data_IF_593112837655
#
_entry.id   IF_593112837655
#
_cell.length_a   1.000
_cell.length_b   1.000
_cell.length_c   1.000
_cell.angle_alpha   90.00
_cell.angle_beta   90.00
_cell.angle_gamma   90.00
#
_symmetry.space_group_name_H-M   'P 1'
#
loop_
_entity.id
_entity.type
_entity.pdbx_description
1 polymer ?
#
# COMPACT_ATOMS: atom_id res chain seq x y z
N UNK A 1 -18.96 -31.34 63.07
CA UNK A 1 -19.22 -29.93 63.03
C UNK A 1 -18.14 -29.78 61.79
N UNK A 2 -18.48 -29.92 60.64
CA UNK A 2 -17.26 -29.29 59.63
C UNK A 2 -17.87 -29.28 58.52
N UNK A 3 -19.41 -29.08 58.51
CA UNK A 3 -20.10 -28.95 56.61
C UNK A 3 -20.90 -27.79 56.56
N UNK A 4 -21.11 -27.02 57.54
CA UNK A 4 -21.31 -25.70 57.21
C UNK A 4 -20.90 -24.25 56.71
N UNK A 5 -19.70 -24.67 56.28
CA UNK A 5 -18.48 -23.64 55.68
C UNK A 5 -18.42 -23.59 54.49
N UNK A 6 -18.96 -24.46 53.76
CA UNK A 6 -18.75 -24.66 52.49
C UNK A 6 -19.74 -24.21 51.23
N UNK A 7 -21.11 -24.05 51.65
CA UNK A 7 -22.18 -24.20 51.51
C UNK A 7 -22.65 -22.49 51.16
N UNK A 8 -22.03 -22.14 51.77
CA UNK A 8 -22.24 -20.33 51.83
C UNK A 8 -21.17 -19.73 51.02
N UNK A 9 -20.51 -20.16 50.66
CA UNK A 9 -19.39 -19.29 49.93
C UNK A 9 -19.73 -19.46 48.40
N UNK A 10 -20.47 -20.60 47.71
CA UNK A 10 -20.99 -20.84 46.89
C UNK A 10 -22.06 -19.61 46.13
N UNK A 11 -22.82 -19.66 47.12
CA UNK A 11 -23.67 -18.68 46.72
C UNK A 11 -23.60 -17.41 46.62
N UNK A 12 -22.69 -16.68 46.94
CA UNK A 12 -22.08 -15.78 46.39
C UNK A 12 -21.54 -15.24 45.56
N UNK A 13 -21.08 -16.24 44.72
CA UNK A 13 -19.90 -16.48 43.83
C UNK A 13 -21.35 -16.13 42.40
N UNK A 14 -22.28 -16.87 42.58
CA UNK A 14 -23.09 -17.11 41.66
C UNK A 14 -24.39 -15.87 41.27
N UNK A 15 -24.14 -15.00 42.27
CA UNK A 15 -25.00 -13.47 42.28
C UNK A 15 -24.21 -12.57 42.10
N UNK A 16 -22.32 -13.06 42.18
CA UNK A 16 -21.77 -11.77 41.34
C UNK A 16 -22.06 -11.89 39.86
N UNK A 17 -21.97 -13.28 40.02
CA UNK A 17 -21.65 -13.47 38.48
C UNK A 17 -22.70 -13.12 37.60
N UNK A 18 -23.70 -13.38 37.88
CA UNK A 18 -25.30 -13.59 37.80
C UNK A 18 -24.80 -11.58 37.23
N UNK A 19 -25.00 -10.97 38.34
CA UNK A 19 -24.62 -9.20 38.30
C UNK A 19 -23.57 -8.67 37.08
N UNK A 20 -22.50 -9.80 36.92
CA UNK A 20 -21.44 -9.27 35.95
C UNK A 20 -22.25 -9.72 34.28
N UNK A 21 -23.15 -11.05 33.88
CA UNK A 21 -23.94 -11.42 33.14
C UNK A 21 -24.40 -10.12 32.96
N UNK A 22 -25.51 -9.91 33.47
CA UNK A 22 -26.48 -8.89 32.87
C UNK A 22 -25.66 -7.53 32.93
N UNK A 23 -24.59 -7.07 33.35
CA UNK A 23 -23.65 -5.60 32.38
C UNK A 23 -22.83 -5.67 31.57
N UNK A 24 -22.73 -7.83 31.11
CA UNK A 24 -22.19 -7.87 29.98
C UNK A 24 -23.10 -7.61 28.97
N UNK A 25 -24.07 -8.00 28.83
CA UNK A 25 -25.40 -8.10 28.06
C UNK A 25 -25.69 -7.05 27.97
N UNK A 26 -25.67 -6.18 28.99
CA UNK A 26 -26.33 -4.60 28.69
C UNK A 26 -25.60 -3.84 27.31
N UNK A 27 -23.41 -4.51 27.32
CA UNK A 27 -23.14 -4.12 26.82
C UNK A 27 -22.71 -4.89 25.23
N UNK A 28 -23.88 -5.56 25.07
CA UNK A 28 -23.58 -6.67 23.82
C UNK A 28 -22.78 -7.81 24.10
N UNK A 29 -22.50 -7.86 24.90
CA UNK A 29 -22.00 -9.30 24.78
C UNK A 29 -23.37 -10.73 25.04
N UNK A 30 -23.10 -11.74 24.21
CA UNK A 30 -23.18 -12.87 24.23
C UNK A 30 -23.35 -14.32 24.75
N UNK A 31 -24.19 -14.75 25.61
CA UNK A 31 -23.84 -15.88 26.01
C UNK A 31 -23.64 -17.08 24.80
N UNK A 32 -23.11 -18.13 25.31
CA UNK A 32 -21.88 -19.09 24.11
C UNK A 32 -23.21 -20.03 23.34
N UNK A 33 -24.20 -20.08 24.02
CA UNK A 33 -25.21 -20.75 22.90
C UNK A 33 -25.90 -19.80 21.56
N UNK A 34 -25.76 -18.17 22.50
CA UNK A 34 -26.08 -17.23 21.05
C UNK A 34 -24.82 -16.51 20.57
N UNK A 35 -23.76 -17.36 20.61
CA UNK A 35 -22.64 -16.57 20.26
C UNK A 35 -22.40 -17.28 18.97
N UNK A 36 -22.59 -15.80 17.76
CA UNK A 36 -22.77 -16.51 16.29
C UNK A 36 -20.96 -16.43 15.36
N UNK A 37 -19.94 -16.52 16.56
CA UNK A 37 -18.97 -16.04 15.69
C UNK A 37 -17.94 -17.98 16.16
N UNK A 38 -16.76 -17.51 15.71
CA UNK A 38 -16.01 -19.13 15.87
C UNK A 38 -15.53 -19.16 17.57
N UNK A 39 -16.02 -20.95 17.10
CA UNK A 39 -16.14 -21.50 18.58
C UNK A 39 -15.40 -21.41 19.51
N UNK A 40 -13.88 -21.02 19.27
CA UNK A 40 -12.58 -20.61 19.99
C UNK A 40 -12.34 -19.24 20.42
N UNK A 41 -13.09 -17.96 19.76
CA UNK A 41 -13.25 -16.90 19.76
C UNK A 41 -14.56 -16.17 21.27
N UNK A 42 -15.02 -17.04 22.00
CA UNK A 42 -16.11 -16.86 22.52
C UNK A 42 -15.54 -16.89 24.01
N UNK A 43 -15.57 -15.53 24.72
CA UNK A 43 -15.03 -15.08 25.82
C UNK A 43 -16.44 -15.10 26.99
N UNK A 44 -15.53 -15.14 28.58
CA UNK A 44 -16.90 -15.41 29.39
C UNK A 44 -16.68 -13.84 29.75
N UNK A 45 -18.26 -13.82 30.53
CA UNK A 45 -19.03 -12.40 31.18
C UNK A 45 -17.79 -11.00 31.58
N UNK A 46 -16.65 -11.66 32.37
CA UNK A 46 -16.13 -10.81 33.60
C UNK A 46 -15.08 -10.70 32.54
N UNK A 47 -14.46 -11.57 32.02
CA UNK A 47 -13.28 -11.18 30.96
C UNK A 47 -13.54 -10.11 29.79
N UNK A 48 -15.09 -9.94 29.27
CA UNK A 48 -15.40 -8.88 28.39
C UNK A 48 -15.69 -7.65 29.23
N UNK A 49 -16.38 -7.69 30.30
CA UNK A 49 -16.36 -6.56 31.34
C UNK A 49 -15.14 -5.68 31.45
N UNK A 50 -13.95 -6.56 31.55
CA UNK A 50 -12.72 -6.49 32.12
C UNK A 50 -11.92 -5.53 31.08
N UNK A 51 -12.19 -6.24 29.67
CA UNK A 51 -11.93 -5.20 28.84
C UNK A 51 -12.62 -4.04 28.33
N UNK A 52 -14.34 -4.07 29.00
CA UNK A 52 -14.52 -2.22 28.05
C UNK A 52 -13.56 -1.27 28.47
N UNK A 53 -12.72 -1.23 29.04
CA UNK A 53 -12.30 0.34 29.37
C UNK A 53 -10.85 0.23 28.42
N UNK A 54 -10.66 -1.23 27.72
CA UNK A 54 -9.38 -1.05 26.87
C UNK A 54 -10.10 -0.88 25.22
N UNK A 55 -11.12 -1.21 25.17
CA UNK A 55 -12.25 -0.85 23.94
C UNK A 55 -12.59 0.69 24.02
N UNK A 56 -12.93 0.76 24.94
CA UNK A 56 -13.29 3.01 25.24
C UNK A 56 -12.43 3.62 24.85
N UNK A 57 -10.66 3.10 25.27
CA UNK A 57 -9.70 3.59 24.98
C UNK A 57 -9.49 3.85 23.72
N UNK A 58 -9.18 2.18 22.85
CA UNK A 58 -9.14 2.19 21.47
C UNK A 58 -10.05 2.97 20.76
N UNK A 59 -11.31 3.41 21.16
CA UNK A 59 -12.34 4.46 20.11
C UNK A 59 -12.27 5.24 20.60
N UNK A 60 -11.37 5.92 21.74
CA UNK A 60 -11.34 7.32 21.97
C UNK A 60 -9.39 7.54 20.79
N UNK A 61 -8.79 6.96 20.76
CA UNK A 61 -7.78 6.79 19.81
C UNK A 61 -7.96 6.75 19.02
N UNK A 62 -8.96 5.87 18.34
CA UNK A 62 -9.18 5.84 16.47
C UNK A 62 -9.84 7.43 16.31
N UNK A 63 -10.47 7.52 17.83
CA UNK A 63 -11.30 9.08 17.16
C UNK A 63 -10.07 10.43 17.14
N UNK A 64 -8.78 10.20 18.01
CA UNK A 64 -8.46 11.37 18.36
C UNK A 64 -7.15 11.06 16.76
N UNK A 65 -7.30 10.13 16.28
CA UNK A 65 -6.17 9.76 15.11
C UNK A 65 -7.04 10.34 14.24
N UNK A 66 -8.33 10.06 14.01
CA UNK A 66 -9.38 10.56 13.01
C UNK A 66 -8.91 12.10 13.03
N UNK A 67 -9.57 13.03 14.41
CA UNK A 67 -8.79 14.37 14.61
C UNK A 67 -7.82 14.85 13.68
N UNK A 68 -6.95 14.20 14.52
CA UNK A 68 -5.25 15.07 13.91
C UNK A 68 -5.47 14.64 12.88
N UNK A 69 -5.69 13.54 12.06
CA UNK A 69 -5.68 13.59 10.32
C UNK A 69 -6.64 14.41 9.51
N UNK A 70 -7.85 14.86 10.29
CA UNK A 70 -8.78 16.04 9.58
C UNK A 70 -7.61 17.35 9.51
N UNK A 71 -7.52 17.59 10.60
CA UNK A 71 -6.77 18.90 11.28
C UNK A 71 -5.16 18.99 10.21
N UNK A 72 -4.53 18.02 10.29
CA UNK A 72 -3.15 17.94 9.43
C UNK A 72 -3.71 18.54 7.99
N UNK A 73 -5.07 17.46 7.53
CA UNK A 73 -5.30 17.89 5.83
C UNK A 73 -5.58 19.19 6.07
N UNK A 74 -6.14 19.58 6.99
CA UNK A 74 -6.44 21.44 6.89
C UNK A 74 -5.40 21.99 7.22
N UNK A 75 -4.43 21.94 7.72
CA UNK A 75 -2.99 22.66 7.55
C UNK A 75 -2.20 22.66 6.23
N UNK A 76 -2.34 21.68 5.94
CA UNK A 76 -1.63 21.13 4.48
C UNK A 76 -2.47 22.30 3.72
N UNK A 77 -3.90 21.92 3.77
CA UNK A 77 -4.40 23.18 2.48
C UNK A 77 -4.46 24.87 2.75
N UNK A 78 -4.25 24.88 4.28
CA UNK A 78 -3.92 26.28 4.33
C UNK A 78 -2.46 26.70 3.62
N UNK A 79 -1.73 25.97 4.18
CA UNK A 79 -0.04 26.10 3.88
C UNK A 79 0.03 26.02 2.53
N UNK A 80 -0.18 25.15 1.62
CA UNK A 80 -0.84 25.37 0.08
C UNK A 80 -1.34 26.46 -0.31
N UNK A 81 -2.25 26.57 0.01
CA UNK A 81 -2.65 28.10 -0.19
C UNK A 81 -2.33 29.22 0.16
N UNK A 82 -0.97 29.29 1.41
CA UNK A 82 0.32 30.56 1.69
C UNK A 82 0.83 30.39 0.34
N UNK A 83 1.99 29.34 0.37
CA UNK A 83 2.44 28.98 -0.87
C UNK A 83 2.09 29.52 -2.00
N UNK A 84 0.75 29.38 -2.62
CA UNK A 84 -0.47 29.78 -3.90
C UNK A 84 0.35 31.16 -3.70
N UNK A 85 0.00 31.76 -2.71
CA UNK A 85 -0.23 33.51 -2.74
C UNK A 85 0.67 34.40 -2.36
N UNK A 86 2.20 33.07 -1.72
CA UNK A 86 3.82 33.79 -2.02
C UNK A 86 4.17 33.84 -3.35
N UNK A 87 3.44 32.75 -4.00
CA UNK A 87 4.12 32.72 -5.39
C UNK A 87 3.56 33.68 -6.35
N UNK A 88 2.01 34.21 -6.19
CA UNK A 88 1.50 35.11 -6.55
C UNK A 88 2.11 36.60 -6.48
N UNK A 89 2.39 36.88 -5.28
CA UNK A 89 3.13 38.41 -4.99
C UNK A 89 4.45 38.20 -5.57
N UNK A 90 4.61 36.94 -5.60
CA UNK A 90 6.59 37.41 -6.21
C UNK A 90 6.76 37.47 -7.25
N UNK A 91 5.53 36.71 -8.22
CA UNK A 91 5.31 36.76 -9.63
C UNK A 91 4.97 38.47 -9.81
N UNK A 92 4.04 38.83 -9.04
CA UNK A 92 3.48 40.54 -9.34
C UNK A 92 4.45 41.31 -9.25
N UNK A 93 5.79 41.18 -8.16
CA UNK A 93 6.53 42.09 -7.39
C UNK A 93 7.68 41.99 -8.74
N UNK A 94 8.15 40.98 -9.46
CA UNK A 94 9.43 40.68 -10.37
C UNK A 94 8.85 40.92 -11.64
N UNK A 95 7.67 40.97 -12.12
CA UNK A 95 6.55 41.49 -13.27
C UNK A 95 6.52 42.84 -13.06
N UNK A 96 6.38 43.45 -12.21
CA UNK A 96 6.41 45.07 -12.20
C UNK A 96 7.84 45.64 -12.13
N UNK A 97 8.64 44.90 -11.48
CA UNK A 97 10.36 45.01 -11.60
C UNK A 97 10.53 45.51 -13.11
N UNK A 98 10.28 44.52 -13.74
CA UNK A 98 10.75 44.59 -15.32
C UNK A 98 10.06 45.32 -16.19
N UNK A 99 8.55 45.18 -15.61
CA UNK A 99 8.19 46.96 -16.10
C UNK A 99 8.47 47.96 -15.99
N UNK A 100 9.36 48.37 -14.65
CA UNK A 100 9.51 49.57 -14.65
C UNK A 100 11.21 49.85 -14.83
N UNK A 101 12.03 48.75 -15.24
CA UNK A 101 12.97 48.83 -15.85
C UNK A 101 13.00 48.91 -17.25
N UNK A 102 11.90 48.27 -17.98
CA UNK A 102 11.13 48.97 -19.41
C UNK A 102 11.07 50.02 -19.52
N UNK A 103 10.58 50.83 -18.75
CA UNK A 103 9.93 51.78 -18.70
C UNK A 103 11.30 53.11 -18.65
N UNK A 104 11.86 52.48 -18.45
CA UNK A 104 13.42 53.54 -18.02
C UNK A 104 14.03 53.52 -19.16
N UNK A 105 14.36 52.07 -19.53
CA UNK A 105 15.40 51.94 -21.15
C UNK A 105 14.06 52.90 -22.28
N UNK A 106 12.83 52.90 -22.19
CA UNK A 106 12.26 53.74 -23.13
C UNK A 106 12.11 54.92 -22.64
N UNK A 107 12.39 55.63 -21.54
CA UNK A 107 13.10 56.83 -21.46
C UNK A 107 14.47 57.59 -21.81
N UNK A 108 15.10 56.72 -21.63
CA UNK A 108 16.90 56.39 -22.07
C UNK A 108 17.13 56.51 -23.37
N UNK A 109 16.30 55.86 -24.39
CA UNK A 109 16.02 55.40 -25.52
C UNK A 109 16.55 54.81 -25.84
N UNK A 110 17.27 53.10 -24.64
CA UNK A 110 17.87 51.97 -25.17
C UNK A 110 17.06 50.65 -26.00
N UNK A 111 16.37 51.14 -27.23
CA UNK A 111 15.45 49.82 -27.66
C UNK A 111 16.15 48.72 -28.18
N UNK A 112 17.76 48.47 -27.29
CA UNK A 112 18.26 46.66 -27.62
C UNK A 112 18.00 46.52 -26.00
N UNK A 113 17.86 46.95 -24.88
CA UNK A 113 17.70 46.82 -23.34
C UNK A 113 15.90 46.51 -23.31
N UNK A 114 15.30 47.28 -24.17
CA UNK A 114 13.73 47.18 -24.34
C UNK A 114 12.85 45.75 -24.66
N UNK A 115 13.87 45.31 -26.13
CA UNK A 115 13.65 43.85 -26.27
C UNK A 115 13.93 43.06 -25.50
N UNK A 116 15.18 42.82 -24.99
CA UNK A 116 15.64 42.06 -24.07
C UNK A 116 14.58 41.68 -22.66
N UNK A 117 14.45 43.20 -22.35
CA UNK A 117 13.02 43.35 -21.15
C UNK A 117 11.71 42.69 -21.74
N UNK A 118 11.42 42.60 -23.10
CA UNK A 118 9.81 42.15 -23.37
C UNK A 118 10.22 40.85 -23.03
N UNK A 119 11.19 40.50 -23.82
CA UNK A 119 11.73 38.78 -23.80
C UNK A 119 11.26 38.19 -22.37
N UNK A 120 12.16 38.99 -21.64
CA UNK A 120 12.08 38.53 -20.20
C UNK A 120 10.43 38.51 -19.69
N UNK A 121 9.88 39.72 -19.17
CA UNK A 121 8.57 39.36 -19.16
C UNK A 121 7.77 38.58 -20.01
N UNK A 122 7.87 38.37 -21.44
CA UNK A 122 6.83 36.98 -22.05
C UNK A 122 7.61 35.34 -21.47
N UNK A 123 8.63 35.23 -21.08
CA UNK A 123 9.01 34.27 -20.51
C UNK A 123 8.74 34.34 -19.37
N UNK A 124 9.00 35.00 -18.54
CA UNK A 124 8.12 34.67 -17.19
C UNK A 124 6.65 34.51 -17.19
N UNK A 125 5.73 35.42 -18.04
CA UNK A 125 4.44 34.59 -18.12
C UNK A 125 4.15 33.32 -18.19
N UNK A 126 5.23 32.94 -19.25
CA UNK A 126 5.31 31.63 -19.88
C UNK A 126 5.85 30.48 -18.93
N UNK A 127 6.68 30.72 -18.31
CA UNK A 127 6.67 30.10 -17.17
C UNK A 127 5.39 29.49 -16.25
N UNK A 128 4.92 30.84 -15.60
CA UNK A 128 3.65 30.66 -14.86
C UNK A 128 2.76 30.26 -15.24
N UNK A 129 1.85 30.07 -17.02
CA UNK A 129 1.60 29.69 -17.44
C UNK A 129 1.76 27.82 -17.61
N UNK A 130 2.51 27.20 -17.95
CA UNK A 130 3.51 25.88 -17.65
C UNK A 130 3.33 25.51 -16.27
N UNK A 131 3.75 26.08 -15.39
CA UNK A 131 3.85 26.00 -14.00
C UNK A 131 1.95 25.65 -13.88
N UNK A 132 1.43 26.66 -14.46
CA UNK A 132 -0.53 25.96 -14.13
C UNK A 132 -1.19 24.99 -14.33
N UNK A 133 -0.53 24.28 -15.99
CA UNK A 133 -0.76 23.74 -16.58
C UNK A 133 -0.24 22.27 -15.61
N UNK A 134 0.64 22.57 -15.40
CA UNK A 134 1.56 21.21 -14.48
C UNK A 134 0.95 21.06 -13.12
N UNK A 135 0.26 21.80 -12.66
CA UNK A 135 -0.57 21.94 -11.04
C UNK A 135 -1.56 20.70 -11.12
N UNK A 136 -2.46 20.59 -12.82
CA UNK A 136 -3.33 19.97 -12.72
C UNK A 136 -2.66 18.56 -11.92
N UNK A 137 -3.33 17.59 -10.78
CA UNK A 137 -2.73 16.61 -10.51
C UNK A 137 -2.76 15.32 -11.99
N UNK A 138 -1.52 15.28 -12.08
CA UNK A 138 -1.10 14.01 -12.77
C UNK A 138 -1.57 12.94 -12.26
N UNK A 139 -2.64 12.31 -12.50
CA UNK A 139 -3.38 11.37 -12.45
C UNK A 139 -1.85 10.43 -12.62
N UNK A 140 -1.32 9.90 -12.06
CA UNK A 140 -0.11 8.69 -12.02
C UNK A 140 -0.97 7.94 -13.28
N UNK A 141 -0.23 7.70 -14.14
CA UNK A 141 -1.32 6.91 -14.79
C UNK A 141 -1.23 5.25 -14.31
N UNK A 142 -2.07 4.21 -14.30
CA UNK A 142 -2.09 3.06 -13.78
C UNK A 142 -0.74 2.59 -13.51
N UNK A 143 -0.50 2.36 -12.25
CA UNK A 143 0.79 1.59 -11.89
C UNK A 143 1.42 0.55 -13.04
N UNK A 144 2.69 0.70 -13.76
CA UNK A 144 3.15 -0.40 -15.16
C UNK A 144 2.67 -2.04 -14.52
N UNK A 145 2.99 -2.35 -13.23
CA UNK A 145 2.31 -3.90 -12.83
C UNK A 145 1.35 -3.92 -12.71
N UNK A 146 0.09 -3.07 -12.68
CA UNK A 146 -1.32 -3.34 -12.55
C UNK A 146 -1.82 -3.07 -14.45
N UNK A 147 -1.23 -2.70 -15.06
CA UNK A 147 -1.84 -2.51 -16.47
C UNK A 147 -1.08 -3.96 -16.98
N UNK A 148 -0.02 -4.37 -16.40
CA UNK A 148 0.70 -5.72 -17.30
C UNK A 148 -0.69 -7.06 -16.49
N UNK A 149 -1.11 -6.61 -15.15
CA UNK A 149 -2.11 -7.27 -14.65
C UNK A 149 -3.18 -7.75 -15.22
N UNK A 150 -3.87 -6.49 -15.41
CA UNK A 150 -4.86 -6.39 -16.45
C UNK A 150 -4.99 -6.69 -17.35
N UNK A 151 -3.78 -6.57 -18.31
CA UNK A 151 -3.97 -7.49 -19.61
C UNK A 151 -3.61 -8.62 -19.65
N UNK A 152 -3.32 -9.44 -18.95
CA UNK A 152 -3.46 -10.85 -18.83
C UNK A 152 -4.60 -11.54 -17.82
N UNK A 153 -4.98 -10.61 -17.57
CA UNK A 153 -6.48 -10.82 -16.45
C UNK A 153 -7.97 -9.93 -17.62
N UNK A 154 -8.08 -10.36 -18.84
CA UNK A 154 -9.14 -9.92 -19.52
C UNK A 154 -10.52 -10.05 -18.82
N UNK A 155 -10.40 -10.40 -18.41
CA UNK A 155 -12.46 -11.18 -17.21
C UNK A 155 -12.28 -9.79 -16.26
N UNK A 156 -11.01 -9.14 -15.93
CA UNK A 156 -11.06 -8.10 -15.25
C UNK A 156 -11.98 -6.54 -15.80
N UNK A 157 -11.54 -6.77 -17.16
CA UNK A 157 -12.43 -5.49 -18.13
C UNK A 157 -13.61 -5.81 -18.36
N UNK A 158 -13.77 -7.28 -18.54
CA UNK A 158 -15.08 -7.97 -19.39
C UNK A 158 -16.17 -8.12 -18.28
N UNK A 159 -15.91 -8.74 -17.09
CA UNK A 159 -17.15 -9.06 -16.27
C UNK A 159 -16.69 -8.08 -14.33
N UNK A 160 -17.77 -7.39 -14.48
CA UNK A 160 -17.43 -6.28 -13.75
C UNK A 160 -17.87 -6.67 -12.35
N UNK A 161 -18.90 -7.83 -12.26
CA UNK A 161 -18.86 -8.79 -10.55
C UNK A 161 -17.30 -9.45 -10.40
N UNK A 162 -16.69 -9.81 -11.47
CA UNK A 162 -15.53 -10.27 -10.81
C UNK A 162 -14.00 -9.29 -10.83
N UNK A 163 -14.46 -8.34 -11.32
CA UNK A 163 -13.48 -6.92 -10.81
C UNK A 163 -14.05 -6.51 -9.57
N UNK A 164 -15.18 -6.54 -8.93
CA UNK A 164 -15.77 -5.59 -8.14
C UNK A 164 -15.17 -6.19 -6.59
N UNK A 165 -15.29 -7.98 -6.84
CA UNK A 165 -14.27 -8.91 -6.18
C UNK A 165 -12.99 -8.67 -5.49
N UNK A 166 -12.31 -8.77 -7.49
CA UNK A 166 -11.39 -8.53 -6.99
C UNK A 166 -10.39 -7.02 -6.27
N UNK A 167 -11.43 -5.74 -6.80
CA UNK A 167 -11.29 -4.79 -6.06
C UNK A 167 -11.33 -4.51 -4.46
N UNK A 168 -12.23 -5.45 -4.25
CA UNK A 168 -12.36 -5.30 -2.86
C UNK A 168 -11.48 -6.20 -2.26
N UNK A 169 -10.97 -7.34 -2.36
CA UNK A 169 -9.71 -7.74 -2.05
C UNK A 169 -8.41 -7.31 -1.96
N UNK A 170 -8.11 -6.47 -3.13
CA UNK A 170 -6.81 -5.11 -3.72
C UNK A 170 -7.25 -4.69 -2.01
N UNK A 171 -8.30 -3.84 -1.63
CA UNK A 171 -8.61 -2.73 -0.88
C UNK A 171 -8.98 -2.90 0.69
N UNK A 172 -8.61 -4.82 0.94
CA UNK A 172 -8.14 -5.24 1.98
C UNK A 172 -7.47 -5.52 2.46
N UNK A 173 -6.34 -6.04 1.23
CA UNK A 173 -4.82 -6.10 1.80
C UNK A 173 -4.01 -5.03 1.38
N UNK A 174 -4.30 -3.98 0.84
CA UNK A 174 -3.60 -2.36 0.86
C UNK A 174 -4.21 -2.06 2.32
N UNK A 175 -5.58 -2.31 3.12
CA UNK A 175 -5.48 -1.80 4.33
C UNK A 175 -5.15 -2.54 5.23
N UNK A 176 -4.58 -3.81 5.18
CA UNK A 176 -4.02 -4.26 6.17
C UNK A 176 -2.38 -4.45 6.22
N UNK A 177 -1.76 -4.25 4.90
CA UNK A 177 -0.58 -3.77 4.66
C UNK A 177 -0.51 -2.35 3.60
N UNK A 178 0.04 -1.61 4.09
CA UNK A 178 -0.46 -0.26 3.96
C UNK A 178 0.79 -0.03 3.05
N UNK A 179 2.50 -0.42 3.23
CA UNK A 179 2.94 -0.16 2.40
C UNK A 179 3.96 -1.41 1.53
N UNK A 180 2.67 -2.13 1.33
CA UNK A 180 2.68 -3.18 0.13
C UNK A 180 2.80 -3.10 -1.02
N UNK A 181 4.10 -3.26 -1.71
CA UNK A 181 4.40 -3.12 -3.57
C UNK A 181 3.03 -3.51 -4.07
N UNK A 182 2.26 -2.88 -5.46
CA UNK A 182 1.47 -3.45 -5.82
C UNK A 182 1.45 -4.38 -6.77
N UNK A 183 2.43 -4.59 -7.26
CA UNK A 183 2.51 -6.55 -7.35
C UNK A 183 2.36 -7.38 -6.72
N UNK A 184 2.25 -7.03 -5.42
CA UNK A 184 2.61 -8.19 -4.09
C UNK A 184 0.51 -8.42 -3.82
N UNK A 185 -0.04 -6.99 -3.99
CA UNK A 185 -1.23 -6.98 -3.70
C UNK A 185 -2.14 -7.41 -4.81
N UNK A 186 -1.80 -7.53 -6.45
CA UNK A 186 -2.49 -8.24 -7.51
C UNK A 186 -1.95 -9.46 -7.17
N UNK A 187 -1.11 -10.02 -6.38
CA UNK A 187 -0.81 -11.72 -6.30
C UNK A 187 -1.86 -12.52 -5.73
N UNK A 188 -2.25 -11.56 -4.02
CA UNK A 188 -2.64 -11.48 -2.98
C UNK A 188 -4.22 -11.83 -4.00
N UNK A 189 -5.06 -10.82 -4.98
CA UNK A 189 -5.95 -10.96 -5.55
C UNK A 189 -6.49 -12.49 -6.31
N UNK A 190 -5.25 -12.17 -7.04
CA UNK A 190 -5.33 -13.81 -8.07
C UNK A 190 -5.55 -14.83 -7.30
N UNK A 191 -4.92 -14.83 -6.02
CA UNK A 191 -5.08 -16.52 -5.09
C UNK A 191 -6.60 -16.53 -4.59
N UNK A 192 -7.48 -15.10 -4.13
CA UNK A 192 -8.24 -15.00 -3.58
C UNK A 192 -9.50 -15.45 -5.13
N UNK A 193 -9.07 -14.89 -6.14
CA UNK A 193 -9.96 -14.78 -7.19
C UNK A 193 -10.06 -16.47 -7.73
N UNK A 194 -8.89 -16.88 -7.68
CA UNK A 194 -8.85 -18.21 -8.00
C UNK A 194 -9.61 -19.64 -7.08
N UNK A 195 -9.76 -19.15 -5.77
CA UNK A 195 -10.49 -19.96 -4.73
C UNK A 195 -11.79 -19.73 -4.73
N UNK A 196 -12.05 -18.65 -5.14
CA UNK A 196 -13.63 -18.12 -4.80
C UNK A 196 -14.55 -18.41 -6.50
N UNK A 197 -13.07 -18.37 -7.50
CA UNK A 197 -14.51 -18.89 -8.90
C UNK A 197 -13.54 -19.98 -9.62
N UNK A 198 -13.19 -21.20 -8.92
CA UNK A 198 -12.20 -22.06 -9.26
C UNK A 198 -12.92 -22.45 -10.76
N UNK A 199 -14.39 -22.11 -11.15
CA UNK A 199 -15.12 -22.87 -12.19
C UNK A 199 -14.42 -22.20 -13.73
N UNK A 200 -14.78 -20.47 -13.29
CA UNK A 200 -14.11 -19.34 -14.25
C UNK A 200 -12.79 -19.34 -14.16
N UNK A 201 -11.83 -20.19 -13.38
CA UNK A 201 -10.13 -20.07 -13.63
C UNK A 201 -9.25 -21.53 -14.27
N UNK A 202 -10.38 -22.19 -14.20
CA UNK A 202 -9.86 -24.00 -15.02
C UNK A 202 -9.88 -23.60 -16.14
N UNK A 203 -8.86 -24.09 -16.71
CA UNK A 203 -8.75 -24.21 -18.09
C UNK A 203 -9.03 -25.95 -18.22
N UNK A 204 -9.71 -26.27 -19.52
CA UNK A 204 -10.27 -27.22 -19.78
C UNK A 204 -8.69 -28.32 -20.76
N UNK A 205 -7.87 -27.81 -20.19
CA UNK A 205 -6.39 -28.61 -20.75
C UNK A 205 -5.53 -29.49 -19.51
N UNK A 206 -6.59 -29.94 -18.74
CA UNK A 206 -5.71 -30.67 -17.50
C UNK A 206 -6.27 -32.33 -17.92
N UNK A 207 -6.54 -32.91 -19.01
CA UNK A 207 -7.02 -33.47 -19.42
C UNK A 207 -6.19 -33.90 -21.79
N UNK A 208 -5.26 -34.22 -21.68
CA UNK A 208 -4.11 -34.31 -22.68
C UNK A 208 -2.67 -33.52 -21.81
N UNK A 209 -1.65 -34.59 -21.82
CA UNK A 209 -1.15 -35.90 -22.22
C UNK A 209 -0.17 -36.86 -21.30
N UNK A 210 -0.58 -38.07 -21.35
CA UNK A 210 -0.03 -39.01 -20.86
C UNK A 210 0.21 -40.29 -22.11
N UNK A 211 1.82 -39.68 -23.28
CA UNK A 211 1.94 -40.49 -24.07
C UNK A 211 3.67 -40.44 -24.25
N UNK A 212 4.11 -41.68 -23.82
CA UNK A 212 5.65 -42.29 -24.20
C UNK A 212 5.85 -42.14 -25.71
N UNK A 213 6.74 -41.15 -26.61
CA UNK A 213 7.42 -42.55 -27.18
C UNK A 213 9.08 -41.48 -27.15
N UNK A 214 9.49 -42.36 -27.93
CA UNK A 214 11.04 -42.26 -28.08
C UNK A 214 11.44 -41.21 -29.31
N UNK A 215 11.97 -40.54 -29.43
CA UNK A 215 12.67 -39.69 -30.19
C UNK A 215 13.90 -38.99 -29.70
N UNK A 216 15.48 -39.76 -30.33
CA UNK A 216 16.64 -39.21 -30.40
C UNK A 216 17.35 -38.09 -31.42
N UNK A 217 17.84 -36.82 -30.80
CA UNK A 217 18.50 -36.25 -31.49
C UNK A 217 19.67 -35.38 -31.46
N UNK A 218 20.69 -35.65 -31.36
CA UNK A 218 21.96 -34.89 -31.16
C UNK A 218 22.29 -33.60 -30.38
N UNK A 219 23.21 -33.87 -29.63
CA UNK A 219 23.59 -32.56 -29.03
C UNK A 219 24.14 -31.48 -30.16
N UNK A 220 24.28 -30.49 -29.43
CA UNK A 220 25.48 -28.95 -30.06
C UNK A 220 25.70 -28.62 -27.99
N UNK A 221 26.82 -28.82 -27.87
CA UNK A 221 27.51 -28.55 -26.57
C UNK A 221 27.81 -26.97 -26.58
N UNK A 222 26.59 -26.75 -26.00
CA UNK A 222 27.00 -24.74 -25.33
C UNK A 222 28.05 -24.84 -23.63
N UNK A 223 29.20 -24.21 -23.90
CA UNK A 223 29.83 -24.27 -22.81
C UNK A 223 29.38 -23.44 -21.68
N UNK A 224 29.16 -24.45 -21.04
CA UNK A 224 28.61 -23.44 -19.30
C UNK A 224 29.46 -22.51 -18.79
N UNK A 225 29.94 -21.51 -19.02
CA UNK A 225 30.36 -20.98 -17.98
C UNK A 225 29.82 -20.90 -16.32
N UNK A 226 30.72 -20.92 -15.71
CA UNK A 226 30.47 -21.38 -14.20
C UNK A 226 29.59 -20.45 -13.27
N UNK A 227 28.82 -21.46 -12.38
CA UNK A 227 28.01 -20.90 -11.10
C UNK A 227 28.62 -19.58 -10.58
N UNK A 228 28.52 -18.98 -10.34
CA UNK A 228 28.83 -17.68 -9.41
C UNK A 228 29.53 -18.34 -8.35
N UNK A 229 30.31 -17.97 -7.63
CA UNK A 229 30.47 -18.78 -6.32
C UNK A 229 30.39 -17.52 -4.94
N UNK A 230 30.62 -17.86 -4.22
CA UNK A 230 30.74 -16.32 -2.96
C UNK A 230 31.98 -15.55 -3.54
N UNK A 231 33.38 -16.24 -3.84
CA UNK A 231 34.61 -15.57 -4.07
C UNK A 231 34.57 -14.70 -5.27
N UNK A 232 33.28 -14.73 -6.12
CA UNK A 232 33.31 -14.36 -7.05
C UNK A 232 32.53 -12.50 -7.03
N UNK A 233 32.00 -12.45 -5.68
CA UNK A 233 31.42 -11.45 -5.18
C UNK A 233 32.29 -10.02 -4.62
N UNK A 234 32.29 -8.82 -4.98
CA UNK A 234 32.87 -7.80 -4.30
C UNK A 234 32.51 -7.70 -2.86
N UNK A 235 33.37 -7.15 -2.19
CA UNK A 235 32.76 -6.20 -0.88
C UNK A 235 31.66 -5.90 -0.62
N UNK A 236 30.94 -5.38 -1.71
CA UNK A 236 29.81 -4.60 -1.64
C UNK A 236 28.63 -5.62 -1.49
N UNK A 237 28.49 -6.65 -2.53
CA UNK A 237 27.42 -7.81 -3.02
C UNK A 237 27.32 -8.18 -1.84
N UNK A 238 28.41 -8.75 -1.30
CA UNK A 238 28.73 -9.73 -0.15
C UNK A 238 28.64 -9.23 1.12
N UNK A 239 28.05 -8.11 1.59
CA UNK A 239 27.54 -7.08 2.70
C UNK A 239 26.11 -7.65 2.17
N UNK A 240 25.77 -7.21 1.04
CA UNK A 240 24.05 -6.69 0.54
C UNK A 240 23.75 -8.50 0.81
N UNK A 241 24.49 -9.68 0.15
CA UNK A 241 24.23 -10.62 0.34
C UNK A 241 24.05 -11.28 1.76
N UNK A 242 25.06 -11.07 2.37
CA UNK A 242 24.55 -10.80 4.30
C UNK A 242 23.69 -10.55 4.93
N UNK A 243 23.12 -9.17 4.37
CA UNK A 243 22.25 -8.38 4.99
C UNK A 243 20.75 -9.24 4.45
N UNK A 244 20.58 -9.85 3.16
CA UNK A 244 19.04 -10.40 2.71
C UNK A 244 18.74 -11.67 3.48
N UNK A 245 19.76 -12.65 3.89
CA UNK A 245 20.26 -13.95 4.19
C UNK A 245 19.77 -13.70 5.26
N UNK A 246 20.61 -12.88 6.50
CA UNK A 246 20.02 -12.63 7.40
C UNK A 246 18.69 -11.98 7.95
N UNK A 247 18.55 -11.42 7.11
CA UNK A 247 16.71 -11.50 7.02
C UNK A 247 15.58 -12.35 6.89
N UNK A 248 16.42 -13.05 6.43
CA UNK A 248 15.79 -14.22 5.74
C UNK A 248 14.80 -13.70 4.58
N UNK A 249 15.22 -12.94 3.96
CA UNK A 249 14.23 -11.97 2.48
C UNK A 249 15.16 -12.99 1.13
N UNK A 250 15.89 -13.65 1.31
CA UNK A 250 16.67 -14.60 0.10
C UNK A 250 16.99 -15.82 0.58
N UNK A 251 17.59 -16.81 0.28
CA UNK A 251 18.58 -18.00 0.23
C UNK A 251 20.15 -17.03 -0.36
N UNK A 252 21.29 -17.82 0.44
CA UNK A 252 22.23 -17.96 -0.50
C UNK A 252 22.73 -18.20 -1.66
N UNK A 253 21.82 -19.48 -2.22
CA UNK A 253 21.81 -19.89 -3.55
C UNK A 253 21.01 -19.14 -4.35
N UNK A 254 20.04 -18.52 -4.42
CA UNK A 254 18.74 -17.70 -4.86
C UNK A 254 19.59 -16.14 -5.30
N UNK A 255 20.28 -15.58 -3.90
CA UNK A 255 20.83 -14.87 -4.24
C UNK A 255 22.02 -14.38 -5.74
N UNK A 256 22.66 -15.72 -5.11
CA UNK A 256 23.89 -15.74 -6.44
C UNK A 256 23.34 -15.92 -7.66
N UNK A 257 22.21 -16.55 -7.93
CA UNK A 257 21.12 -17.12 -9.09
C UNK A 257 21.28 -15.87 -9.94
N UNK A 258 20.38 -15.02 -9.20
CA UNK A 258 19.54 -13.47 -9.57
C UNK A 258 20.50 -12.52 -9.75
N UNK A 259 22.25 -12.89 -9.31
CA UNK A 259 23.20 -11.94 -9.32
C UNK A 259 23.99 -12.69 -10.79
N UNK A 260 24.25 -13.75 -11.12
CA UNK A 260 24.51 -14.37 -12.36
C UNK A 260 23.26 -13.97 -13.24
N UNK A 261 22.43 -14.23 -13.67
CA UNK A 261 21.43 -13.33 -14.13
C UNK A 261 22.03 -12.14 -14.70
N UNK A 262 21.87 -11.23 -13.43
CA UNK A 262 21.87 -9.65 -13.82
C UNK A 262 23.42 -9.39 -14.30
N UNK A 263 24.56 -10.33 -14.06
CA UNK A 263 26.03 -9.94 -14.72
C UNK A 263 25.89 -10.70 -16.02
N UNK A 264 24.63 -11.17 -16.85
CA UNK A 264 24.65 -11.93 -17.93
C UNK A 264 25.53 -13.10 -17.94
N UNK A 265 25.83 -13.96 -17.21
CA UNK A 265 26.83 -15.02 -17.02
C UNK A 265 25.62 -16.24 -16.84
N UNK A 266 24.03 -16.27 -17.22
CA UNK A 266 23.72 -17.45 -17.53
C UNK A 266 22.61 -16.77 -18.46
#
# INVERSE_FOLDING_TARGET
>A
MAEDAVVEVAGKEEVVENAIEHEARTLGWKPQEEFEGPEGKWINAHEFVSRQPLFEKIDSLKGEVWKIKQEHQQEFTKIKGHFDQMREVEYNRALNYLKAQKKEALENSDTSLVVELDDQIDNLKDSRAAEKVSQVPVQKGPDPDFVQWAEKNTWYAQEKDLRDDADAFAMAYVSSHPNAPVGDVLKHVDVKMKKLYPEKFDSPARVRQASVESGSSSGASVKTKGKLSENDLDETEREVMKTLVSRKILTKEKYLDDLAVAKGLK
#
